data_IF_846057785786
#
_entry.id   IF_846057785786
#
_cell.length_a   1.000
_cell.length_b   1.000
_cell.length_c   1.000
_cell.angle_alpha   90.00
_cell.angle_beta   90.00
_cell.angle_gamma   90.00
#
_symmetry.space_group_name_H-M   'P 1'
#
loop_
_entity.id
_entity.type
_entity.pdbx_description
1 polymer ?
#
# COMPACT_ATOMS: atom_id res chain seq x y z
N UNK A 1 -11.71 8.14 23.78
CA UNK A 1 -11.16 6.76 24.01
C UNK A 1 -10.66 7.06 22.16
N UNK A 2 -9.45 6.51 21.78
CA UNK A 2 -9.59 6.51 20.48
C UNK A 2 -9.78 5.00 20.36
N UNK A 3 -10.98 4.97 18.78
CA UNK A 3 -11.00 3.31 18.09
C UNK A 3 -9.85 2.54 17.79
N UNK A 4 -10.37 1.80 18.11
CA UNK A 4 -8.57 0.44 17.89
C UNK A 4 -8.52 0.40 16.31
N UNK A 5 -10.04 0.56 15.98
CA UNK A 5 -10.19 -0.44 14.72
C UNK A 5 -9.66 1.08 13.58
N UNK A 6 -9.66 1.95 14.11
CA UNK A 6 -9.24 3.57 13.58
C UNK A 6 -7.57 3.73 13.63
N UNK A 7 -7.47 3.15 14.57
CA UNK A 7 -5.71 3.36 14.45
C UNK A 7 -4.78 2.38 13.99
N UNK A 8 -5.37 1.35 13.58
CA UNK A 8 -5.19 0.21 12.78
C UNK A 8 -5.38 0.57 11.35
N UNK A 9 -6.20 0.66 10.50
CA UNK A 9 -6.71 1.36 9.60
C UNK A 9 -5.19 2.69 9.26
N UNK A 10 -5.18 3.78 10.45
CA UNK A 10 -4.45 4.70 10.00
C UNK A 10 -2.78 4.04 9.60
N UNK A 11 -2.70 3.16 10.44
CA UNK A 11 -1.19 2.10 10.81
C UNK A 11 -1.25 1.65 9.41
N UNK A 12 -1.90 0.86 8.76
CA UNK A 12 -1.89 0.14 7.23
C UNK A 12 -2.09 1.49 6.28
N UNK A 13 -2.64 2.69 6.44
CA UNK A 13 -2.52 3.45 5.28
C UNK A 13 -1.12 4.01 5.19
N UNK A 14 -0.59 4.07 6.56
CA UNK A 14 0.92 4.50 6.41
C UNK A 14 1.73 3.73 5.85
N UNK A 15 1.86 2.44 6.49
CA UNK A 15 2.40 1.29 5.79
C UNK A 15 2.46 1.03 4.43
N UNK A 16 1.55 0.66 3.68
CA UNK A 16 1.27 0.59 2.72
C UNK A 16 1.67 2.41 1.12
N UNK A 17 1.65 2.97 2.03
CA UNK A 17 1.67 4.63 1.52
C UNK A 17 3.58 4.25 1.82
N UNK A 18 4.71 3.73 2.36
CA UNK A 18 5.69 3.53 2.40
C UNK A 18 5.81 2.76 0.93
N UNK A 19 5.47 1.51 1.50
CA UNK A 19 5.52 0.65 -0.03
C UNK A 19 5.51 1.50 -1.02
N UNK A 20 4.56 1.75 -1.52
CA UNK A 20 4.25 2.22 -2.73
C UNK A 20 5.35 3.50 -3.28
N UNK A 21 5.59 4.12 -2.13
CA UNK A 21 6.85 5.00 -1.95
C UNK A 21 8.05 4.22 -2.83
N UNK A 22 8.71 3.46 -2.49
CA UNK A 22 9.63 2.39 -2.20
C UNK A 22 9.32 1.82 -3.52
N UNK A 23 8.21 1.42 -4.09
CA UNK A 23 8.07 0.85 -5.58
C UNK A 23 8.32 1.87 -6.75
N UNK A 24 7.98 3.08 -6.05
CA UNK A 24 8.12 3.70 -7.03
C UNK A 24 9.60 4.70 -7.50
N UNK A 25 10.20 4.68 -5.75
CA UNK A 25 11.40 4.69 -6.58
C UNK A 25 12.16 3.69 -7.00
N UNK A 26 12.21 2.33 -6.55
CA UNK A 26 12.74 1.62 -7.24
C UNK A 26 12.11 1.51 -8.74
N UNK A 27 11.67 1.81 -9.04
CA UNK A 27 10.69 1.80 -10.86
C UNK A 27 11.33 3.11 -11.62
N UNK A 28 11.99 4.01 -10.79
CA UNK A 28 12.53 5.60 -11.45
C UNK A 28 13.90 4.67 -11.58
N UNK A 29 14.65 4.12 -10.75
CA UNK A 29 15.94 4.18 -10.07
C UNK A 29 15.80 2.56 -11.61
N UNK A 30 15.67 2.04 -11.72
CA UNK A 30 15.63 1.13 -12.47
C UNK A 30 14.93 1.17 -14.20
N UNK A 31 14.56 2.80 -14.46
CA UNK A 31 14.16 2.89 -15.39
C UNK A 31 13.21 2.57 -16.22
N UNK A 32 12.05 2.43 -15.66
CA UNK A 32 10.92 1.67 -16.03
C UNK A 32 10.69 1.97 -17.83
N UNK A 33 10.05 0.68 -18.48
CA UNK A 33 9.74 0.91 -19.64
C UNK A 33 9.15 2.31 -20.18
N UNK A 34 9.83 2.58 -21.00
CA UNK A 34 9.35 4.25 -21.18
C UNK A 34 8.08 4.43 -22.38
N UNK A 35 7.30 3.22 -22.53
CA UNK A 35 6.15 2.90 -23.41
C UNK A 35 5.14 3.29 -22.37
N UNK A 36 5.47 3.48 -21.10
CA UNK A 36 4.26 2.90 -20.08
C UNK A 36 3.90 4.73 -20.01
N UNK A 37 2.44 5.18 -20.27
CA UNK A 37 2.15 6.33 -19.91
C UNK A 37 2.17 6.63 -19.02
N UNK A 38 2.71 7.83 -17.88
CA UNK A 38 2.45 8.34 -16.78
C UNK A 38 1.22 8.65 -16.08
N UNK A 39 0.46 8.46 -16.69
CA UNK A 39 -1.07 8.50 -15.96
C UNK A 39 -1.63 7.02 -15.39
N UNK A 40 -1.10 6.10 -16.44
CA UNK A 40 -1.38 4.86 -15.92
C UNK A 40 -0.26 4.04 -15.18
N UNK A 41 0.99 4.54 -15.14
CA UNK A 41 1.91 4.45 -13.88
C UNK A 41 1.13 5.09 -12.61
N UNK A 42 0.86 6.25 -12.84
CA UNK A 42 0.43 6.70 -11.23
C UNK A 42 -1.12 5.69 -10.77
N UNK A 43 -1.98 5.62 -11.72
CA UNK A 43 -2.67 4.69 -11.35
C UNK A 43 -2.48 3.50 -10.66
N UNK A 44 -1.66 2.76 -11.48
CA UNK A 44 -0.98 1.40 -10.75
C UNK A 44 0.07 2.10 -9.80
N UNK A 45 0.57 2.76 -9.34
CA UNK A 45 0.85 2.73 -7.73
C UNK A 45 -0.58 3.49 -6.82
N UNK A 46 -1.47 3.77 -7.02
CA UNK A 46 -2.54 3.87 -6.53
C UNK A 46 -3.40 2.48 -6.20
N UNK A 47 -3.60 1.81 -7.37
CA UNK A 47 -3.76 0.61 -7.12
C UNK A 47 -3.57 -0.51 -6.35
N UNK A 48 -1.94 -0.51 -6.34
CA UNK A 48 -1.35 -1.07 -5.52
C UNK A 48 -0.86 -0.60 -4.32
N UNK A 49 -1.27 0.72 -4.15
CA UNK A 49 -1.13 1.19 -2.11
C UNK A 49 -2.65 0.51 -1.86
N UNK A 50 -3.39 0.73 -2.80
CA UNK A 50 -4.92 0.05 -1.84
C UNK A 50 -5.00 -1.37 -1.94
N UNK A 51 -4.58 -2.19 -2.54
CA UNK A 51 -4.53 -4.00 -2.40
C UNK A 51 -3.14 -4.69 -1.27
N UNK A 52 -2.11 -3.09 -1.19
CA UNK A 52 -1.57 -3.25 -0.11
C UNK A 52 -1.81 -3.20 1.75
N UNK A 53 -2.50 -2.03 1.67
CA UNK A 53 -3.71 -1.59 3.04
C UNK A 53 -4.64 -3.15 2.68
N UNK A 54 -5.02 -3.20 2.02
CA UNK A 54 -6.24 -4.37 2.55
C UNK A 54 -5.65 -5.95 2.74
N UNK A 55 -4.21 -5.91 2.50
CA UNK A 55 -3.38 -6.98 2.73
C UNK A 55 -3.19 -6.63 4.32
N UNK A 56 -2.38 -5.72 4.81
CA UNK A 56 -2.18 -5.25 6.01
C UNK A 56 -3.32 -5.39 6.94
N UNK A 57 -4.59 -5.02 6.92
CA UNK A 57 -5.68 -4.75 7.30
C UNK A 57 -6.09 -6.66 7.66
N UNK A 58 -6.18 -7.30 7.00
CA UNK A 58 -6.58 -8.68 6.48
C UNK A 58 -5.55 -9.66 7.39
N UNK A 59 -4.05 -9.23 7.53
CA UNK A 59 -3.51 -9.79 8.38
C UNK A 59 -3.22 -9.33 10.04
N UNK A 60 -3.50 -8.55 10.08
CA UNK A 60 -4.06 -7.63 11.50
C UNK A 60 -5.29 -8.36 12.00
N UNK A 61 -6.48 -8.68 11.10
CA UNK A 61 -7.78 -9.07 11.57
C UNK A 61 -7.27 -10.67 11.75
N UNK A 62 -6.53 -11.44 11.12
CA UNK A 62 -6.30 -12.97 10.98
C UNK A 62 -5.50 -13.06 12.31
N UNK A 63 -4.35 -12.19 12.92
CA UNK A 63 -3.24 -11.79 14.00
C UNK A 63 -4.72 -11.87 15.18
N UNK A 64 -5.64 -11.32 15.19
CA UNK A 64 -6.76 -10.89 16.16
C UNK A 64 -7.62 -11.63 16.75
N UNK A 65 -7.50 -12.90 15.12
CA UNK A 65 -8.68 -14.13 16.26
C UNK A 65 -7.64 -15.26 15.90
N UNK A 66 -7.58 -15.56 16.80
CA UNK A 66 -6.97 -16.93 17.04
C UNK A 66 -7.66 -18.09 16.86
N UNK A 67 -7.79 -18.92 16.18
CA UNK A 67 -8.54 -20.08 15.97
C UNK A 67 -8.67 -20.99 17.45
#
# INVERSE_FOLDING_TARGET
MSDPVKELEQKAEQEAYQHTVFMALADIYNQLNPNVEIGEYLKQLQDNKAAEKNRIMNEIIRMKRPL
#
